data_IF_774143891969
#
_entry.id   IF_774143891969
#
_cell.length_a   1.000
_cell.length_b   1.000
_cell.length_c   1.000
_cell.angle_alpha   90.00
_cell.angle_beta   90.00
_cell.angle_gamma   90.00
#
_symmetry.space_group_name_H-M   'P 1'
#
loop_
_entity.id
_entity.type
_entity.pdbx_description
1 polymer ?
#
# COMPACT_ATOMS: atom_id res chain seq x y z
N UNK A 1 12.01 -18.34 1.31
CA UNK A 1 10.70 -17.00 1.04
C UNK A 1 9.82 -17.14 0.24
N UNK A 2 8.86 -17.73 -0.13
CA UNK A 2 8.34 -18.50 -0.58
C UNK A 2 7.29 -19.79 -0.32
N UNK A 3 6.04 -19.76 0.30
CA UNK A 3 5.15 -20.78 0.81
C UNK A 3 5.32 -22.36 0.12
N UNK A 4 6.38 -22.92 0.84
CA UNK A 4 6.55 -24.49 -0.54
C UNK A 4 5.17 -25.34 -0.40
N UNK A 5 4.20 -24.76 0.03
CA UNK A 5 2.71 -25.44 -0.32
C UNK A 5 2.47 -25.07 -1.59
N UNK A 6 2.88 -23.45 -1.98
CA UNK A 6 1.69 -22.98 -3.16
C UNK A 6 2.72 -22.47 -4.12
N UNK A 7 4.14 -22.22 -4.02
CA UNK A 7 5.13 -21.94 -4.85
C UNK A 7 6.10 -23.22 -5.31
N UNK A 8 6.62 -22.29 -6.83
CA UNK A 8 7.34 -23.91 -7.00
C UNK A 8 8.83 -23.53 -6.27
N UNK A 9 9.48 -24.37 -6.61
CA UNK A 9 10.58 -24.97 -6.01
C UNK A 9 11.79 -23.56 -6.69
N UNK A 10 11.88 -22.94 -6.49
CA UNK A 10 13.05 -21.55 -6.43
C UNK A 10 12.03 -20.69 -7.68
N UNK A 11 11.10 -20.56 -7.26
CA UNK A 11 10.27 -19.38 -7.53
C UNK A 11 9.86 -18.10 -7.21
N UNK A 12 10.08 -17.19 -7.75
CA UNK A 12 10.10 -15.47 -7.16
C UNK A 12 9.10 -15.81 -6.30
N UNK A 13 8.93 -15.04 -5.41
CA UNK A 13 7.60 -14.62 -4.66
C UNK A 13 6.69 -13.44 -4.97
N UNK A 14 7.22 -12.75 -5.71
CA UNK A 14 6.10 -12.33 -6.73
C UNK A 14 5.03 -12.91 -7.92
N UNK A 15 6.12 -13.76 -8.50
CA UNK A 15 5.63 -14.74 -9.48
C UNK A 15 4.87 -15.71 -9.32
N UNK A 16 5.23 -16.17 -7.67
CA UNK A 16 4.39 -16.86 -7.18
C UNK A 16 3.02 -16.70 -6.93
N UNK A 17 2.86 -15.25 -6.51
CA UNK A 17 1.75 -14.39 -5.94
C UNK A 17 0.62 -14.11 -7.62
N UNK A 18 1.42 -13.75 -8.33
CA UNK A 18 1.31 -13.54 -9.74
C UNK A 18 0.47 -14.58 -10.39
N UNK A 19 1.13 -15.43 -10.21
CA UNK A 19 0.47 -16.91 -11.19
C UNK A 19 -0.89 -17.26 -10.13
N UNK A 20 -0.79 -17.37 -8.55
CA UNK A 20 -1.87 -17.47 -7.74
C UNK A 20 -3.18 -17.07 -8.11
N UNK A 21 -3.11 -15.54 -8.09
CA UNK A 21 -3.88 -14.64 -7.68
C UNK A 21 -4.16 -13.75 -8.93
N UNK A 22 -3.73 -13.66 -10.08
CA UNK A 22 -3.64 -13.29 -11.28
C UNK A 22 -4.41 -11.48 -10.82
N UNK A 23 -3.66 -10.88 -10.67
CA UNK A 23 -4.05 -9.76 -10.00
C UNK A 23 -3.90 -8.89 -11.33
N UNK A 24 -5.33 -7.71 -11.40
CA UNK A 24 -4.74 -6.45 -12.61
C UNK A 24 -4.05 -5.43 -11.76
N UNK A 25 -4.50 -5.04 -10.47
CA UNK A 25 -4.00 -3.83 -9.47
C UNK A 25 -3.40 -4.25 -8.43
N UNK A 26 -1.94 -4.24 -8.19
CA UNK A 26 -1.34 -4.53 -6.35
C UNK A 26 -1.32 -3.42 -5.72
N UNK A 27 -1.36 -3.65 -4.54
CA UNK A 27 -1.06 -2.52 -3.69
C UNK A 27 0.23 -3.17 -2.84
N UNK A 28 1.19 -2.41 -3.08
CA UNK A 28 2.41 -1.94 -2.61
C UNK A 28 2.91 -1.47 -1.42
N UNK A 29 2.73 -1.85 0.29
CA UNK A 29 3.20 -1.34 1.16
C UNK A 29 4.06 -1.97 1.81
N UNK A 30 5.03 -1.18 2.10
CA UNK A 30 6.30 -1.76 2.31
C UNK A 30 7.30 -0.62 3.23
N UNK A 31 8.35 -0.72 3.58
CA UNK A 31 9.18 -0.08 4.53
C UNK A 31 9.56 0.65 6.14
N UNK A 32 8.19 -0.46 6.64
CA UNK A 32 8.16 -0.35 8.08
C UNK A 32 9.39 -0.83 8.48
N UNK A 33 9.67 -2.07 7.95
CA UNK A 33 10.53 -3.09 8.88
C UNK A 33 11.89 -2.85 8.26
N UNK A 34 12.06 -1.96 6.70
CA UNK A 34 13.38 -1.70 5.82
C UNK A 34 14.27 0.00 6.72
N UNK A 35 15.19 -0.52 6.26
CA UNK A 35 16.28 0.28 6.63
C UNK A 35 16.17 0.94 5.17
N UNK A 36 16.76 2.62 5.37
CA UNK A 36 16.25 3.71 4.32
C UNK A 36 17.13 3.59 3.19
N UNK A 37 18.52 3.15 3.51
CA UNK A 37 19.66 2.88 2.31
C UNK A 37 19.73 1.92 1.35
N UNK A 38 18.35 0.77 1.69
CA UNK A 38 18.06 -0.36 0.59
C UNK A 38 16.81 -0.29 -0.06
N UNK A 39 15.88 0.43 0.77
CA UNK A 39 14.42 0.41 0.56
C UNK A 39 14.26 1.25 -0.49
N UNK A 40 14.63 2.38 -0.74
CA UNK A 40 14.04 2.53 -2.27
C UNK A 40 14.31 1.77 -3.46
N UNK A 41 15.69 1.44 -3.51
CA UNK A 41 16.59 0.28 -4.54
C UNK A 41 15.25 -0.96 -4.85
N UNK A 42 14.78 -1.33 -3.50
CA UNK A 42 14.04 -2.76 -3.64
C UNK A 42 12.08 -2.11 -3.86
N UNK A 43 12.15 -1.26 -3.35
CA UNK A 43 10.65 -0.97 -3.69
C UNK A 43 10.74 -0.51 -5.33
N UNK A 44 11.90 0.48 -6.15
CA UNK A 44 11.97 0.09 -7.34
C UNK A 44 11.97 -0.87 -8.14
N UNK A 45 12.40 -2.14 -7.95
CA UNK A 45 12.43 -3.40 -8.36
C UNK A 45 11.09 -3.69 -8.06
N UNK A 46 10.18 -3.98 -7.31
CA UNK A 46 8.78 -4.55 -7.04
C UNK A 46 8.08 -4.13 -7.88
N UNK A 47 7.90 -2.14 -7.88
CA UNK A 47 7.28 -1.34 -9.13
C UNK A 47 8.00 -1.49 -10.76
N UNK A 48 9.04 -1.54 -10.77
CA UNK A 48 9.38 -2.32 -12.38
C UNK A 48 8.80 -4.20 -12.78
N UNK A 49 8.72 -4.29 -11.61
CA UNK A 49 8.49 -5.57 -11.87
C UNK A 49 6.90 -5.72 -12.13
N UNK A 50 6.36 -5.28 -11.16
CA UNK A 50 4.88 -5.54 -11.32
C UNK A 50 4.13 -4.68 -12.93
N UNK A 51 4.85 -3.75 -13.03
CA UNK A 51 4.38 -2.87 -14.31
C UNK A 51 4.45 -4.20 -15.43
N UNK A 52 5.89 -4.81 -15.57
CA UNK A 52 6.81 -5.69 -16.32
C UNK A 52 5.64 -6.53 -16.56
N UNK A 53 4.41 -7.44 -15.77
CA UNK A 53 3.77 -8.55 -15.55
C UNK A 53 2.36 -7.91 -16.18
N UNK A 54 2.24 -6.64 -16.46
CA UNK A 54 0.93 -5.92 -16.68
C UNK A 54 -0.03 -5.69 -15.65
N UNK A 55 0.38 -5.97 -14.39
CA UNK A 55 -0.11 -5.28 -13.34
C UNK A 55 0.13 -3.64 -13.03
N UNK A 56 -1.08 -3.37 -12.54
CA UNK A 56 -1.14 -1.53 -11.71
C UNK A 56 -0.56 -1.51 -10.18
N UNK A 57 0.85 -1.27 -10.37
CA UNK A 57 0.82 -0.85 -8.85
C UNK A 57 0.12 0.22 -8.31
N UNK A 58 -0.64 0.39 -7.28
CA UNK A 58 -0.55 1.06 -6.37
C UNK A 58 0.58 1.46 -4.78
N UNK A 59 0.87 2.64 -4.97
CA UNK A 59 2.13 2.85 -3.99
C UNK A 59 0.91 3.30 -2.44
N UNK A 60 1.24 3.16 -1.20
CA UNK A 60 1.03 3.60 -0.35
C UNK A 60 2.03 3.54 1.18
N UNK A 61 1.90 5.15 1.22
CA UNK A 61 2.62 5.88 2.18
C UNK A 61 2.23 5.38 3.65
N UNK A 62 3.26 5.11 4.97
CA UNK A 62 3.30 4.70 5.79
C UNK A 62 3.55 5.77 6.93
N UNK A 63 2.57 5.84 7.86
CA UNK A 63 2.04 6.88 8.95
C UNK A 63 3.41 6.84 10.05
N UNK A 64 4.02 5.47 10.31
CA UNK A 64 4.53 5.47 11.22
C UNK A 64 6.23 6.09 10.38
N UNK A 65 7.35 5.97 11.22
CA UNK A 65 8.24 6.56 11.39
C UNK A 65 9.98 5.62 12.00
N UNK A 66 9.44 4.34 11.52
CA UNK A 66 10.16 3.34 12.33
C UNK A 66 11.80 3.33 11.39
N UNK A 67 12.13 4.39 10.95
CA UNK A 67 13.53 4.58 10.00
C UNK A 67 13.83 5.99 10.58
N UNK A 68 13.02 6.57 11.89
CA UNK A 68 13.49 7.77 12.49
C UNK A 68 13.35 8.82 11.93
N UNK A 69 12.81 9.31 10.67
CA UNK A 69 12.34 10.45 9.53
C UNK A 69 11.36 9.67 8.62
N UNK A 70 11.18 10.60 7.11
CA UNK A 70 9.88 10.59 6.42
C UNK A 70 10.75 10.16 4.98
N UNK A 71 12.27 9.77 5.38
CA UNK A 71 12.87 8.89 4.37
C UNK A 71 11.98 7.92 3.45
N UNK A 72 11.62 6.88 3.84
CA UNK A 72 10.78 5.70 3.22
C UNK A 72 9.60 6.31 2.30
N UNK A 73 8.70 7.53 3.28
CA UNK A 73 7.71 7.97 2.17
C UNK A 73 8.69 9.02 1.15
N UNK A 74 9.04 9.73 1.23
CA UNK A 74 10.00 10.33 0.14
C UNK A 74 10.02 9.29 -1.08
N UNK A 75 10.90 8.36 -0.74
CA UNK A 75 11.48 7.22 -1.88
C UNK A 75 10.14 6.91 -2.39
N UNK A 76 8.86 6.69 -1.49
CA UNK A 76 7.50 5.85 -1.63
C UNK A 76 6.99 6.98 -3.06
N UNK A 77 6.63 8.44 -2.87
CA UNK A 77 6.16 9.41 -3.82
C UNK A 77 7.40 9.82 -4.97
N UNK A 78 8.08 9.43 -4.80
CA UNK A 78 9.41 9.84 -5.89
C UNK A 78 9.26 8.38 -6.84
N UNK A 79 9.19 7.47 -5.91
CA UNK A 79 8.93 6.53 -6.81
C UNK A 79 7.73 6.32 -8.20
N UNK A 80 6.32 6.61 -7.21
CA UNK A 80 5.29 6.80 -8.12
C UNK A 80 5.35 8.17 -8.50
N UNK A 81 6.08 9.25 -8.51
CA UNK A 81 6.37 10.14 -9.87
C UNK A 81 7.12 9.69 -10.86
N UNK A 82 7.90 9.03 -10.59
CA UNK A 82 9.01 8.42 -11.86
C UNK A 82 8.78 7.44 -12.62
N UNK A 83 7.84 6.69 -12.20
CA UNK A 83 7.10 5.42 -12.60
C UNK A 83 5.80 5.63 -13.13
N UNK A 84 4.97 6.96 -12.77
CA UNK A 84 3.96 8.00 -13.29
C UNK A 84 2.60 6.20 -13.10
N UNK A 85 2.67 6.01 -11.71
CA UNK A 85 1.91 4.98 -11.00
C UNK A 85 1.26 5.82 -9.93
N UNK A 86 0.11 4.93 -9.77
CA UNK A 86 -0.90 5.60 -8.80
C UNK A 86 -0.51 5.98 -7.48
N UNK A 87 -0.35 6.87 -6.08
CA UNK A 87 -0.09 7.16 -5.06
C UNK A 87 -1.14 7.27 -4.61
N UNK A 88 -0.95 5.75 -3.09
CA UNK A 88 -2.29 6.23 -1.83
C UNK A 88 -1.30 6.72 -0.82
N UNK A 89 -1.37 8.22 -0.79
CA UNK A 89 -1.09 8.87 0.12
C UNK A 89 -1.05 8.69 1.70
N UNK A 90 -1.52 7.94 1.79
CA UNK A 90 -2.07 7.15 3.52
C UNK A 90 -1.31 8.39 4.75
N UNK A 91 0.00 8.43 4.39
CA UNK A 91 0.50 9.11 5.73
C UNK A 91 0.22 10.56 5.83
N UNK A 92 -0.36 11.34 4.96
CA UNK A 92 -1.43 12.40 4.94
C UNK A 92 -2.22 12.48 5.37
N UNK A 93 -2.93 11.64 4.51
CA UNK A 93 -4.58 11.40 5.48
C UNK A 93 -4.78 10.76 7.14
N UNK A 94 -3.71 10.16 7.74
CA UNK A 94 -3.36 9.83 8.55
C UNK A 94 -3.00 10.41 9.36
N UNK A 95 -1.98 12.15 9.10
CA UNK A 95 -2.14 12.99 9.60
C UNK A 95 -2.79 13.74 10.40
N UNK A 96 -4.37 13.56 9.67
CA UNK A 96 -5.52 14.25 10.19
C UNK A 96 -6.18 13.88 11.53
N UNK A 97 -5.63 12.55 11.62
CA UNK A 97 -6.15 11.50 13.34
C UNK A 97 -5.27 11.75 14.18
N UNK A 98 -6.34 11.42 15.53
CA UNK A 98 -4.75 11.33 16.72
C UNK A 98 -4.04 10.08 16.35
N UNK A 99 -2.25 10.92 16.95
CA UNK A 99 -1.01 10.02 16.46
C UNK A 99 -1.34 9.32 15.86
N UNK A 100 -1.48 9.85 14.33
CA UNK A 100 -1.97 9.79 13.14
C UNK A 100 -2.34 7.86 12.87
N UNK A 101 -3.39 7.77 13.77
CA UNK A 101 -4.07 6.05 14.02
C UNK A 101 -3.13 4.86 14.13
N UNK A 102 -2.38 5.37 14.79
CA UNK A 102 -0.87 4.59 15.34
C UNK A 102 -1.44 4.15 16.80
N UNK A 103 -0.96 3.12 17.01
CA UNK A 103 -1.04 1.68 18.40
C UNK A 103 -0.06 2.62 19.63
N UNK A 104 0.09 2.36 21.09
CA UNK A 104 1.42 2.61 21.94
C UNK A 104 2.41 2.18 21.28
N UNK A 105 2.93 1.53 20.43
CA UNK A 105 4.30 0.71 20.23
C UNK A 105 4.63 1.90 18.94
N UNK A 106 3.73 3.27 18.35
CA UNK A 106 3.89 3.78 17.14
C UNK A 106 4.29 3.22 15.89
N UNK A 107 3.95 2.33 15.56
CA UNK A 107 4.44 1.30 14.49
C UNK A 107 2.94 0.80 13.76
N UNK A 108 2.69 -0.03 14.49
CA UNK A 108 1.16 -0.29 14.11
C UNK A 108 -0.10 0.37 13.89
N UNK A 109 -0.97 0.37 13.25
CA UNK A 109 -2.21 0.91 13.49
C UNK A 109 -2.90 0.51 14.45
N UNK A 110 -3.47 1.94 14.98
CA UNK A 110 -4.70 1.43 16.10
C UNK A 110 -6.03 0.64 15.33
N UNK A 111 -6.22 -0.62 16.21
CA UNK A 111 -7.66 -1.59 15.85
C UNK A 111 -8.68 -0.80 17.02
N UNK A 112 -9.73 -0.29 16.59
CA UNK A 112 -10.55 -0.67 17.23
C UNK A 112 -11.85 -1.47 17.73
N UNK A 113 -12.35 -1.71 16.21
CA UNK A 113 -13.68 -2.64 16.36
C UNK A 113 -13.57 -2.69 14.73
N UNK A 114 -14.32 -4.11 14.69
CA UNK A 114 -14.79 -4.93 13.72
C UNK A 114 -15.54 -5.55 13.67
N UNK A 115 -16.33 -5.76 12.22
CA UNK A 115 -16.16 -4.59 10.95
C UNK A 115 -16.21 -3.36 11.54
N UNK A 116 -15.79 -2.08 10.64
CA UNK A 116 -15.37 -0.82 10.38
C UNK A 116 -17.16 -0.70 10.84
N UNK A 117 -17.87 -0.02 11.19
CA UNK A 117 -19.22 0.62 10.64
C UNK A 117 -19.14 2.67 10.61
N UNK A 118 -18.76 2.72 9.42
CA UNK A 118 -18.66 3.96 8.81
C UNK A 118 -19.50 5.01 9.04
N UNK A 119 -20.76 4.80 9.78
CA UNK A 119 -21.93 5.36 10.57
C UNK A 119 -21.49 6.31 11.49
N UNK A 120 -20.70 5.54 11.96
CA UNK A 120 -19.86 6.20 13.83
C UNK A 120 -18.75 7.12 13.43
N UNK A 121 -18.84 8.49 13.36
CA UNK A 121 -17.53 9.00 13.52
C UNK A 121 -16.46 8.97 14.32
N UNK A 122 -16.42 7.81 15.40
CA UNK A 122 -15.29 7.20 16.03
C UNK A 122 -14.86 6.24 15.37
N UNK A 123 -15.25 5.78 14.62
CA UNK A 123 -14.45 4.45 13.17
C UNK A 123 -13.65 5.43 12.93
N UNK A 124 -13.66 6.79 12.44
CA UNK A 124 -12.81 7.97 11.66
C UNK A 124 -11.29 7.84 12.40
N UNK A 125 -11.53 7.93 13.92
CA UNK A 125 -10.31 7.82 14.70
C UNK A 125 -9.86 6.52 14.99
N UNK A 126 -9.53 5.91 14.02
CA UNK A 126 -8.91 4.41 14.08
C UNK A 126 -7.79 4.60 12.88
N UNK A 127 -6.55 4.34 12.88
CA UNK A 127 -5.64 4.19 11.58
C UNK A 127 -6.07 2.95 10.74
N UNK A 128 -6.73 1.88 11.14
CA UNK A 128 -6.77 0.71 10.61
C UNK A 128 -8.07 0.54 9.85
N UNK A 129 -9.18 1.75 10.46
CA UNK A 129 -10.41 1.49 9.27
C UNK A 129 -10.30 2.92 8.78
N UNK A 130 -9.63 4.24 8.90
CA UNK A 130 -9.16 4.78 7.66
C UNK A 130 -7.97 4.55 6.62
N UNK A 131 -7.29 3.29 7.08
CA UNK A 131 -6.54 2.60 5.85
C UNK A 131 -7.47 1.85 4.99
N UNK A 132 -8.44 1.00 5.62
CA UNK A 132 -9.17 0.46 4.62
C UNK A 132 -10.04 0.96 4.15
N UNK A 133 -10.67 2.22 4.59
CA UNK A 133 -11.47 2.88 3.56
C UNK A 133 -11.01 3.89 2.09
N UNK A 134 -9.54 4.69 2.78
CA UNK A 134 -8.93 5.51 1.78
C UNK A 134 -8.01 4.19 0.45
N UNK A 135 -7.80 3.14 0.66
CA UNK A 135 -7.33 2.49 -0.17
C UNK A 135 -9.07 1.87 -1.35
N UNK A 136 -9.84 1.43 -0.48
CA UNK A 136 -10.95 1.34 -1.21
C UNK A 136 -11.20 2.59 -2.41
N UNK A 137 -11.45 3.72 -1.66
CA UNK A 137 -11.16 5.06 -2.38
C UNK A 137 -10.53 4.75 -3.65
N UNK A 138 -8.92 5.02 -3.51
CA UNK A 138 -8.00 4.79 -4.48
C UNK A 138 -7.99 3.50 -5.58
N UNK A 139 -8.92 2.54 -5.33
CA UNK A 139 -9.06 1.77 -6.00
C UNK A 139 -10.24 1.35 -6.85
N UNK A 140 -11.09 2.09 -6.14
CA UNK A 140 -12.51 2.63 -7.05
C UNK A 140 -12.01 3.31 -8.53
N UNK A 141 -11.17 4.69 -7.98
CA UNK A 141 -10.68 5.58 -8.73
C UNK A 141 -9.59 5.09 -9.90
N UNK A 142 -8.67 4.07 -9.66
CA UNK A 142 -7.98 3.20 -10.41
C UNK A 142 -9.06 2.49 -11.35
N UNK A 143 -9.43 1.63 -10.81
CA UNK A 143 -10.29 0.58 -11.40
C UNK A 143 -11.73 1.39 -12.59
N UNK A 144 -12.17 2.75 -12.51
CA UNK A 144 -12.86 3.23 -13.20
C UNK A 144 -11.95 4.12 -14.24
N UNK A 145 -10.73 4.45 -13.99
CA UNK A 145 -9.85 5.22 -14.98
C UNK A 145 -10.04 4.09 -15.73
N UNK A 146 -9.07 3.01 -15.23
CA UNK A 146 -9.15 1.55 -16.54
C UNK A 146 -10.38 1.12 -17.11
N UNK A 147 -11.54 1.30 -16.66
CA UNK A 147 -12.78 0.46 -17.29
C UNK A 147 -13.98 1.69 -16.92
N UNK A 148 -13.25 2.81 -17.92
CA UNK A 148 -14.09 3.81 -18.47
C UNK A 148 -15.88 3.55 -18.59
N UNK A 149 -16.82 4.24 -18.73
CA UNK A 149 -18.00 3.74 -19.28
C UNK A 149 -18.32 3.96 -20.21
N UNK A 150 -18.25 3.07 -21.20
CA UNK A 150 -18.91 3.04 -22.54
C UNK A 150 -19.07 4.12 -23.34
N UNK A 151 -18.64 5.27 -24.06
CA UNK A 151 -19.31 6.54 -25.00
C UNK A 151 -20.17 5.87 -25.51
N UNK A 152 -21.54 6.81 -24.98
CA UNK A 152 -22.84 6.49 -26.53
C UNK A 152 -22.71 7.52 -27.18
#
# INVERSE_FOLDING_TARGET
WSYKQWCNEDEHMLDCEFRYNNPVILFIRLGTNDGSDSFEANLRKVVAYTISQGVIPILGTKPDRFEGDDSNNDAIRQAAADYLVPLWDFDLVASTIPGKGLDEDNVHLLVRYEPHDFNDPETFMSGHAIQDLTALIVLNDVWRLVNPPATE
#
